data_IF_989129993249
#
_entry.id   IF_989129993249
#
_cell.length_a   1.000
_cell.length_b   1.000
_cell.length_c   1.000
_cell.angle_alpha   90.00
_cell.angle_beta   90.00
_cell.angle_gamma   90.00
#
_symmetry.space_group_name_H-M   'P 1'
#
loop_
_entity.id
_entity.type
_entity.pdbx_description
1 polymer ?
#
# COMPACT_ATOMS: atom_id res chain seq x y z
N UNK A 1 46.18 6.80 -49.97
CA UNK A 1 46.03 7.24 -48.65
C UNK A 1 44.86 7.62 -47.92
N UNK A 2 44.28 6.44 -47.44
CA UNK A 2 42.94 6.99 -46.86
C UNK A 2 42.43 6.68 -45.77
N UNK A 3 42.42 7.56 -44.51
CA UNK A 3 42.48 6.89 -43.09
C UNK A 3 40.95 6.23 -42.75
N UNK A 4 40.65 4.99 -42.30
CA UNK A 4 39.35 4.79 -41.65
C UNK A 4 38.89 5.17 -40.58
N UNK A 5 37.89 6.27 -40.49
CA UNK A 5 37.27 6.19 -38.61
C UNK A 5 37.17 4.92 -38.16
N UNK A 6 37.37 5.12 -36.99
CA UNK A 6 37.03 3.47 -35.58
C UNK A 6 35.89 4.66 -35.25
N UNK A 7 34.64 4.29 -35.33
CA UNK A 7 33.41 4.40 -34.24
C UNK A 7 33.44 3.74 -33.07
N UNK A 8 33.80 4.47 -32.45
CA UNK A 8 33.64 3.67 -30.75
C UNK A 8 32.30 2.89 -30.28
N UNK A 9 32.49 1.62 -30.74
CA UNK A 9 30.87 0.59 -30.22
C UNK A 9 30.63 0.84 -29.20
N UNK A 10 29.59 1.80 -28.96
CA UNK A 10 29.31 2.41 -27.50
C UNK A 10 28.00 0.99 -27.69
N UNK A 11 28.38 -0.06 -26.29
CA UNK A 11 27.69 -0.90 -25.65
C UNK A 11 26.45 -0.49 -25.01
N UNK A 12 25.66 -1.06 -25.83
CA UNK A 12 23.76 -0.84 -25.44
C UNK A 12 23.77 -0.62 -23.76
N UNK A 13 23.05 -0.09 -23.01
CA UNK A 13 22.94 -0.41 -21.76
C UNK A 13 21.95 -1.18 -21.66
N UNK A 14 22.24 -1.96 -20.25
CA UNK A 14 21.66 -3.60 -20.17
C UNK A 14 19.51 -2.75 -20.14
N UNK A 15 19.33 -3.51 -20.22
CA UNK A 15 18.10 -3.44 -19.98
C UNK A 15 17.56 -3.23 -18.75
N UNK A 16 16.63 -2.27 -18.30
CA UNK A 16 16.31 -2.07 -16.93
C UNK A 16 15.53 -2.71 -16.62
N UNK A 17 15.96 -3.21 -15.30
CA UNK A 17 15.14 -4.60 -14.67
C UNK A 17 14.01 -4.34 -14.30
N UNK A 18 13.06 -4.20 -14.84
CA UNK A 18 11.37 -4.52 -14.92
C UNK A 18 11.54 -5.66 -12.94
N UNK A 19 11.13 -4.64 -11.88
CA UNK A 19 11.13 -5.61 -10.75
C UNK A 19 9.94 -6.56 -11.32
N UNK A 20 10.82 -7.96 -11.88
CA UNK A 20 9.73 -9.14 -12.47
C UNK A 20 8.02 -9.30 -11.52
N UNK A 21 7.24 -9.36 -12.72
CA UNK A 21 6.07 -9.35 -12.13
C UNK A 21 5.98 -10.51 -11.71
N UNK A 22 5.65 -10.59 -10.10
CA UNK A 22 5.51 -11.26 -9.01
C UNK A 22 4.02 -11.53 -8.62
N UNK A 23 3.58 -12.70 -8.77
CA UNK A 23 2.54 -13.18 -8.62
C UNK A 23 2.35 -13.80 -6.76
N UNK A 24 1.65 -12.91 -5.98
CA UNK A 24 1.38 -13.04 -4.61
C UNK A 24 -0.06 -14.25 -4.37
N UNK A 25 0.08 -15.07 -3.21
CA UNK A 25 -0.85 -15.76 -2.65
C UNK A 25 -2.16 -14.79 -2.86
N UNK A 26 -3.28 -15.58 -2.57
CA UNK A 26 -4.77 -14.85 -3.25
C UNK A 26 -5.11 -14.48 -1.49
N UNK A 27 -4.62 -15.26 -0.63
CA UNK A 27 -4.42 -14.78 1.14
C UNK A 27 -3.95 -13.10 1.30
N UNK A 28 -4.30 -13.06 2.41
CA UNK A 28 -3.93 -11.36 3.15
C UNK A 28 -3.62 -11.81 4.68
N UNK A 29 -2.27 -10.69 4.73
CA UNK A 29 -1.87 -10.19 6.11
C UNK A 29 -2.96 -9.86 6.85
N UNK A 30 -2.84 -10.39 8.23
CA UNK A 30 -4.06 -9.65 9.25
C UNK A 30 -3.23 -7.96 9.53
N UNK A 31 -4.23 -7.01 10.13
CA UNK A 31 -3.51 -5.86 10.61
C UNK A 31 -2.75 -6.52 12.17
N UNK A 32 -1.57 -6.26 12.46
CA UNK A 32 -0.83 -6.29 13.05
C UNK A 32 -1.58 -6.06 14.66
N UNK A 33 -1.90 -7.02 15.71
CA UNK A 33 -2.75 -6.99 16.74
C UNK A 33 -1.70 -5.92 17.67
N UNK A 34 -2.41 -4.94 18.31
CA UNK A 34 -1.71 -4.05 19.76
C UNK A 34 -0.99 -2.85 18.66
N UNK A 35 -0.76 -2.69 17.26
CA UNK A 35 -0.26 -1.82 16.20
C UNK A 35 -1.27 -0.66 16.60
N UNK A 36 -1.37 0.99 17.40
CA UNK A 36 -1.96 1.95 16.82
C UNK A 36 -1.51 2.48 15.23
N UNK A 37 -2.76 2.15 14.48
CA UNK A 37 -2.63 2.79 13.34
C UNK A 37 -3.33 3.64 13.25
N UNK A 38 -3.66 5.01 14.18
CA UNK A 38 -4.02 6.12 14.16
C UNK A 38 -3.05 6.77 14.55
N UNK A 39 -1.65 6.25 15.47
CA UNK A 39 -0.46 7.10 15.72
C UNK A 39 0.17 7.44 14.72
N UNK A 40 0.63 8.71 14.31
CA UNK A 40 1.32 9.36 13.47
C UNK A 40 2.53 8.54 13.01
N UNK A 41 3.35 7.88 14.11
CA UNK A 41 4.59 6.69 14.38
C UNK A 41 4.39 5.52 14.98
N UNK A 42 3.52 4.75 14.35
CA UNK A 42 3.02 3.34 15.01
C UNK A 42 4.43 2.29 15.56
N UNK A 43 5.10 2.93 14.92
CA UNK A 43 6.43 2.40 16.14
C UNK A 43 7.60 2.70 16.67
N UNK A 44 6.78 4.49 16.99
CA UNK A 44 8.02 5.08 18.09
C UNK A 44 8.44 4.04 19.12
N UNK A 45 7.01 3.62 19.78
CA UNK A 45 7.30 2.66 21.17
C UNK A 45 8.44 1.63 21.41
N UNK A 46 8.65 0.96 19.89
CA UNK A 46 9.14 -0.34 19.97
C UNK A 46 11.15 -0.32 19.28
N UNK A 47 11.67 -0.98 20.04
CA UNK A 47 12.92 -1.54 20.28
C UNK A 47 13.32 -1.30 18.45
N UNK A 48 14.75 -0.38 18.07
CA UNK A 48 14.94 -0.59 16.55
C UNK A 48 15.32 -2.02 16.14
N UNK A 49 16.29 -3.18 17.14
CA UNK A 49 16.66 -4.51 16.97
C UNK A 49 15.62 -5.21 16.66
N UNK A 50 14.28 -4.59 17.06
CA UNK A 50 13.11 -5.59 16.95
C UNK A 50 12.74 -5.46 15.67
N UNK A 51 12.23 -3.99 15.28
CA UNK A 51 12.21 -3.75 13.96
C UNK A 51 12.70 -4.27 12.99
N UNK A 52 13.69 -4.43 13.11
CA UNK A 52 14.73 -4.70 12.05
C UNK A 52 14.69 -6.40 11.53
N UNK A 53 14.31 -7.02 12.93
CA UNK A 53 13.71 -8.62 12.65
C UNK A 53 12.66 -8.69 12.02
N UNK A 54 11.67 -7.73 12.75
CA UNK A 54 10.29 -8.20 12.41
C UNK A 54 10.17 -7.61 10.35
N UNK A 55 11.00 -7.00 10.03
CA UNK A 55 11.04 -6.40 8.68
C UNK A 55 11.63 -7.19 7.83
N UNK A 56 12.78 -7.96 8.42
CA UNK A 56 13.03 -9.39 7.61
C UNK A 56 12.33 -10.58 7.86
N UNK A 57 10.87 -10.57 8.79
CA UNK A 57 9.94 -11.77 8.85
C UNK A 57 9.16 -11.24 7.64
N UNK A 58 8.87 -10.30 7.97
CA UNK A 58 7.54 -9.39 7.16
C UNK A 58 7.65 -9.75 5.53
N UNK A 59 8.60 -9.24 4.95
CA UNK A 59 9.25 -9.43 3.67
C UNK A 59 9.35 -10.78 2.79
N UNK A 60 9.40 -11.45 3.94
CA UNK A 60 9.26 -12.98 3.39
C UNK A 60 8.71 -14.07 3.42
N UNK A 61 7.01 -13.11 3.98
CA UNK A 61 5.69 -13.55 3.49
C UNK A 61 5.27 -13.51 2.11
N UNK A 62 4.01 -14.28 1.82
CA UNK A 62 3.28 -14.53 0.28
C UNK A 62 1.98 -14.34 1.08
N UNK A 63 1.65 -12.95 0.10
CA UNK A 63 2.14 -11.90 0.07
C UNK A 63 3.34 -11.05 1.46
N UNK A 64 4.32 -10.47 0.94
CA UNK A 64 5.01 -9.75 1.65
C UNK A 64 4.32 -9.22 2.36
N UNK A 65 4.41 -8.49 3.60
CA UNK A 65 3.77 -7.41 4.62
C UNK A 65 4.41 -6.23 4.21
N UNK A 66 4.57 -5.76 3.61
CA UNK A 66 5.15 -4.14 3.02
C UNK A 66 4.83 -3.28 3.57
N UNK A 67 3.92 -3.17 4.16
CA UNK A 67 3.26 -1.48 4.63
C UNK A 67 3.37 -1.31 6.15
N UNK A 68 3.42 -2.80 6.48
CA UNK A 68 4.48 -2.83 8.34
C UNK A 68 5.89 -2.86 7.86
N UNK A 69 6.51 -3.47 6.80
CA UNK A 69 8.11 -3.14 6.91
C UNK A 69 8.16 -1.77 5.96
N UNK A 70 7.09 -1.13 5.74
CA UNK A 70 7.47 0.13 5.36
C UNK A 70 7.63 0.89 6.43
N UNK A 71 6.24 1.12 7.43
CA UNK A 71 6.29 1.54 8.10
C UNK A 71 7.27 1.48 9.17
N UNK A 72 7.87 0.84 9.27
CA UNK A 72 8.91 0.09 10.66
C UNK A 72 10.48 0.75 10.00
N UNK A 73 10.46 0.77 8.69
CA UNK A 73 11.54 1.56 7.99
C UNK A 73 11.61 2.88 8.11
N UNK A 74 10.39 3.61 8.11
CA UNK A 74 10.04 4.78 8.06
C UNK A 74 10.36 5.19 9.65
N UNK A 75 10.12 4.48 10.43
CA UNK A 75 10.90 4.74 12.19
C UNK A 75 12.00 4.68 12.11
N UNK A 76 12.81 3.80 11.59
CA UNK A 76 14.31 3.38 11.68
C UNK A 76 15.14 4.54 11.14
N UNK A 77 14.75 5.10 9.93
CA UNK A 77 14.83 6.05 9.22
C UNK A 77 14.99 7.44 9.96
N UNK A 78 13.73 7.73 10.59
CA UNK A 78 13.42 8.83 11.73
C UNK A 78 14.62 9.00 12.90
N UNK A 79 15.36 7.54 13.52
CA UNK A 79 16.58 7.62 13.97
C UNK A 79 17.86 7.53 13.76
N UNK A 80 18.03 7.60 12.28
CA UNK A 80 18.98 7.36 11.26
C UNK A 80 19.69 5.63 11.55
N UNK A 81 18.49 4.22 12.05
CA UNK A 81 19.42 3.17 11.87
C UNK A 81 18.48 2.21 10.87
N UNK A 82 18.47 2.77 9.86
CA UNK A 82 17.59 2.23 8.73
C UNK A 82 18.41 1.24 7.82
N UNK A 83 20.12 1.60 8.17
CA UNK A 83 20.47 1.14 6.71
C UNK A 83 20.61 -0.66 6.66
N UNK A 84 20.80 -1.43 7.94
CA UNK A 84 20.47 -2.63 7.46
C UNK A 84 19.01 -3.04 6.96
N UNK A 85 17.88 -2.98 7.44
CA UNK A 85 16.55 -2.57 7.27
C UNK A 85 16.27 -2.31 5.60
N UNK A 86 17.37 -1.52 4.71
CA UNK A 86 17.37 -1.13 3.01
C UNK A 86 18.36 -2.03 2.49
N UNK A 87 19.03 -2.77 3.60
CA UNK A 87 19.89 -4.18 2.84
C UNK A 87 18.71 -4.95 2.70
N UNK A 88 17.95 -5.51 3.75
CA UNK A 88 16.80 -6.56 3.49
C UNK A 88 15.89 -6.44 2.38
N UNK A 89 15.56 -5.09 2.20
CA UNK A 89 14.53 -4.58 1.31
C UNK A 89 15.43 -4.92 -0.39
N UNK A 90 16.29 -4.63 -0.42
CA UNK A 90 17.36 -4.89 -1.85
C UNK A 90 17.89 -6.21 -2.02
N UNK A 91 18.10 -7.06 -0.66
CA UNK A 91 18.33 -8.16 -1.10
C UNK A 91 16.98 -9.04 -1.01
N UNK A 92 15.94 -8.81 -1.36
CA UNK A 92 14.60 -9.74 -1.82
C UNK A 92 14.33 -8.80 -3.03
N UNK A 93 15.17 -7.81 -3.75
CA UNK A 93 14.19 -7.00 -4.31
C UNK A 93 12.77 -6.61 -4.67
N UNK A 94 13.06 -6.05 -3.32
CA UNK A 94 11.44 -5.38 -3.07
C UNK A 94 11.61 -3.94 -3.04
N UNK A 95 10.82 -3.21 -3.20
CA UNK A 95 10.97 -1.69 -2.68
C UNK A 95 9.89 -1.38 -1.45
N UNK A 96 10.53 -0.34 -0.34
CA UNK A 96 9.43 0.05 0.54
C UNK A 96 8.05 0.71 -0.32
N UNK A 97 7.39 1.39 -0.07
CA UNK A 97 5.82 2.04 -0.10
C UNK A 97 6.21 3.26 -0.53
N UNK A 98 6.64 4.06 -1.12
CA UNK A 98 7.46 5.69 -0.92
C UNK A 98 6.01 6.86 -0.85
N UNK A 99 5.42 6.58 -1.16
CA UNK A 99 4.00 7.45 -0.63
C UNK A 99 3.23 7.03 0.32
N UNK A 100 4.06 6.09 0.92
CA UNK A 100 2.90 5.53 2.41
C UNK A 100 2.79 6.74 3.41
N UNK A 101 3.98 6.91 4.19
CA UNK A 101 3.51 7.73 5.30
C UNK A 101 2.74 8.98 4.88
N UNK A 102 2.77 9.87 3.30
CA UNK A 102 2.37 10.97 2.69
C UNK A 102 0.76 10.40 2.93
N UNK A 103 0.37 9.84 2.10
CA UNK A 103 -1.07 8.89 2.62
C UNK A 103 -1.65 8.89 3.28
N UNK A 104 -0.87 8.27 4.54
CA UNK A 104 -1.29 8.18 5.85
C UNK A 104 -1.46 9.44 6.38
N UNK A 105 -0.51 10.53 6.41
CA UNK A 105 -0.68 12.12 7.17
C UNK A 105 -1.76 12.81 6.19
N UNK A 106 -2.37 12.38 5.44
CA UNK A 106 -3.28 13.09 4.06
C UNK A 106 -4.69 12.54 5.25
N UNK A 107 -4.81 11.48 5.43
CA UNK A 107 -5.65 10.43 5.83
C UNK A 107 -6.81 10.88 7.58
N UNK A 108 -5.14 10.93 7.91
CA UNK A 108 -5.24 11.11 9.81
C UNK A 108 -5.31 12.75 9.69
N UNK A 109 -4.77 13.40 8.95
CA UNK A 109 -5.18 14.69 8.91
C UNK A 109 -6.42 14.93 8.37
N UNK A 110 -6.96 14.49 7.58
CA UNK A 110 -8.05 14.74 6.54
C UNK A 110 -9.27 14.00 6.60
N UNK A 111 -9.32 13.15 7.17
CA UNK A 111 -10.48 12.31 6.72
C UNK A 111 -11.13 11.65 8.10
N UNK A 112 -9.84 11.19 8.73
CA UNK A 112 -10.05 11.21 10.63
C UNK A 112 -11.35 11.95 11.50
N UNK A 113 -10.62 13.37 11.20
CA UNK A 113 -11.56 14.54 11.95
C UNK A 113 -12.93 14.66 11.48
N UNK A 114 -13.15 14.65 9.77
CA UNK A 114 -14.68 14.94 9.37
C UNK A 114 -15.09 13.95 10.21
N UNK A 115 -15.10 12.27 10.04
CA UNK A 115 -15.15 10.82 10.28
C UNK A 115 -15.99 11.32 11.81
N UNK A 116 -14.76 11.61 12.69
CA UNK A 116 -15.14 11.52 13.68
C UNK A 116 -15.99 13.08 14.37
N UNK A 117 -16.51 14.01 13.60
CA UNK A 117 -17.50 14.93 13.72
C UNK A 117 -19.01 14.48 12.90
N UNK A 118 -19.01 13.18 11.94
CA UNK A 118 -19.82 12.79 11.54
C UNK A 118 -20.80 11.58 12.47
N UNK A 119 -19.58 11.24 13.22
CA UNK A 119 -19.63 10.20 14.05
C UNK A 119 -21.05 9.76 14.91
N UNK A 120 -21.67 11.01 15.29
CA UNK A 120 -22.17 11.09 16.78
C UNK A 120 -23.71 10.31 16.36
N UNK A 121 -23.90 9.60 16.88
CA UNK A 121 -24.82 8.08 16.84
C UNK A 121 -24.60 6.76 15.55
N UNK A 122 -23.53 7.15 14.83
CA UNK A 122 -23.58 5.95 13.74
C UNK A 122 -23.00 4.54 13.97
N UNK A 123 -23.56 3.76 14.37
CA UNK A 123 -22.57 2.43 14.12
C UNK A 123 -22.94 1.68 12.83
N UNK A 124 -22.18 1.21 12.24
CA UNK A 124 -22.16 0.80 10.76
C UNK A 124 -21.20 -0.58 10.53
N UNK A 125 -21.65 -1.07 9.77
CA UNK A 125 -20.84 -2.30 9.40
C UNK A 125 -19.97 -2.21 8.08
N UNK A 126 -20.43 -1.12 7.56
CA UNK A 126 -19.83 -0.41 6.07
C UNK A 126 -18.06 -0.41 6.62
N UNK A 127 -17.22 -0.81 5.43
CA UNK A 127 -15.78 -0.26 5.49
C UNK A 127 -15.28 0.43 4.08
N UNK A 128 -14.64 1.46 4.51
CA UNK A 128 -13.79 1.50 3.02
C UNK A 128 -12.33 0.34 3.44
N UNK A 129 -11.98 0.60 2.06
CA UNK A 129 -10.23 -0.48 2.12
C UNK A 129 -9.90 0.48 1.05
N UNK A 130 -8.37 -0.41 1.37
CA UNK A 130 -7.60 0.20 0.49
C UNK A 130 -6.28 -0.66 -0.21
N UNK A 131 -6.03 -1.32 -1.50
CA UNK A 131 -5.07 -2.83 -1.95
C UNK A 131 -4.12 -2.11 -2.25
N UNK A 132 -2.82 -2.36 -2.07
CA UNK A 132 -1.74 -2.44 -2.78
C UNK A 132 -1.66 -3.03 -3.99
N UNK A 133 -1.07 -2.66 -4.84
CA UNK A 133 -0.82 -3.00 -6.02
C UNK A 133 0.26 -3.18 -7.17
N UNK A 134 0.68 -3.99 -7.69
CA UNK A 134 1.62 -3.47 -8.30
C UNK A 134 1.59 -3.63 -9.84
N UNK A 135 2.39 -4.26 -10.57
CA UNK A 135 2.25 -3.74 -11.94
C UNK A 135 2.35 -2.52 -12.92
N UNK A 136 3.57 -1.56 -12.28
CA UNK A 136 3.56 -0.59 -12.50
C UNK A 136 5.21 -0.40 -12.51
N UNK A 137 5.93 0.39 -13.79
CA UNK A 137 7.28 0.61 -14.03
C UNK A 137 7.59 1.44 -13.26
N UNK A 138 8.98 1.51 -13.06
CA UNK A 138 9.57 2.54 -11.79
C UNK A 138 9.21 4.09 -12.37
N UNK A 139 8.76 4.56 -13.49
CA UNK A 139 8.06 5.90 -13.86
C UNK A 139 7.03 6.27 -13.51
N UNK A 140 6.05 5.01 -13.32
CA UNK A 140 4.77 4.86 -12.35
C UNK A 140 5.27 5.03 -10.90
N UNK A 141 6.27 4.68 -9.93
CA UNK A 141 5.99 3.83 -8.90
C UNK A 141 5.59 2.64 -9.37
N UNK A 142 7.01 1.73 -8.20
CA UNK A 142 6.32 0.50 -8.82
C UNK A 142 4.94 0.11 -7.95
N UNK A 143 4.71 0.68 -7.41
CA UNK A 143 3.04 0.68 -6.26
C UNK A 143 2.03 1.41 -6.96
N UNK A 144 0.88 0.90 -7.04
CA UNK A 144 -0.11 1.69 -6.75
C UNK A 144 -1.31 1.65 -6.01
N UNK A 145 -2.62 2.17 -6.15
CA UNK A 145 -3.91 1.82 -4.94
C UNK A 145 -5.03 1.73 -5.56
N UNK A 146 -5.55 0.78 -5.35
CA UNK A 146 -6.80 0.28 -5.65
C UNK A 146 -7.58 0.41 -4.08
N UNK A 147 -9.14 1.37 -4.02
CA UNK A 147 -9.34 2.01 -3.26
C UNK A 147 -11.21 1.52 -3.18
N UNK A 148 -11.81 1.06 -2.68
CA UNK A 148 -12.94 0.11 -2.19
C UNK A 148 -13.81 0.07 -1.33
N UNK A 149 -15.54 0.08 -1.30
CA UNK A 149 -15.94 -0.43 -0.31
C UNK A 149 -16.63 -1.89 0.02
N UNK A 150 -17.12 -2.09 0.89
CA UNK A 150 -18.00 -3.23 1.31
C UNK A 150 -18.37 -3.16 2.72
N UNK A 151 -19.44 -3.99 2.92
CA UNK A 151 -20.18 -4.47 4.48
C UNK A 151 -19.84 -5.82 4.94
N UNK A 152 -18.37 -6.80 4.08
CA UNK A 152 -17.82 -7.84 4.72
C UNK A 152 -16.66 -7.71 5.03
N UNK A 153 -16.20 -8.79 5.84
CA UNK A 153 -14.81 -8.49 5.89
C UNK A 153 -14.08 -8.42 5.06
N UNK A 154 -12.69 -7.52 5.62
CA UNK A 154 -12.00 -6.71 4.63
C UNK A 154 -11.08 -7.86 4.07
N UNK A 155 -10.51 -9.07 4.91
CA UNK A 155 -9.55 -10.40 4.06
C UNK A 155 -10.62 -11.33 3.10
N UNK A 156 -12.13 -10.52 3.23
CA UNK A 156 -12.79 -11.82 2.39
C UNK A 156 -12.89 -11.37 1.50
N UNK A 157 -13.53 -9.61 1.16
CA UNK A 157 -13.41 -9.21 -0.03
C UNK A 157 -12.22 -8.84 -0.53
N UNK A 158 -11.10 -9.32 -0.13
CA UNK A 158 -9.48 -9.27 -0.81
C UNK A 158 -9.31 -10.54 -1.55
N UNK A 159 -9.68 -11.50 -0.85
CA UNK A 159 -10.04 -12.81 -1.78
C UNK A 159 -11.00 -13.08 -3.01
N UNK A 160 -11.82 -12.60 -2.98
CA UNK A 160 -12.93 -12.32 -3.62
C UNK A 160 -12.20 -11.38 -4.85
N UNK A 161 -11.51 -10.17 -4.87
CA UNK A 161 -10.53 -10.05 -5.76
C UNK A 161 -9.27 -10.67 -6.02
N UNK A 162 -8.73 -11.17 -5.44
CA UNK A 162 -8.05 -12.09 -5.80
C UNK A 162 -8.06 -13.13 -6.55
N UNK A 163 -9.57 -14.13 -6.47
CA UNK A 163 -10.15 -14.84 -7.32
C UNK A 163 -10.37 -14.44 -8.35
N UNK A 164 -10.60 -13.12 -8.92
CA UNK A 164 -11.25 -12.79 -9.97
C UNK A 164 -12.63 -12.87 -10.52
N UNK A 165 -13.29 -13.03 -12.14
CA UNK A 165 -14.85 -12.61 -12.36
C UNK A 165 -15.42 -10.96 -11.88
N UNK A 166 -16.65 -11.73 -12.64
CA UNK A 166 -17.44 -10.32 -12.04
C UNK A 166 -17.63 -9.23 -10.91
N UNK A 167 -17.09 -9.76 -10.31
CA UNK A 167 -16.99 -8.93 -8.39
C UNK A 167 -15.40 -8.90 -8.36
N UNK A 168 -14.50 -8.55 -9.30
CA UNK A 168 -13.27 -8.27 -8.71
C UNK A 168 -13.58 -6.84 -9.56
N UNK A 169 -12.58 -5.76 -9.21
CA UNK A 169 -12.02 -4.80 -9.92
C UNK A 169 -10.42 -5.20 -10.78
N UNK A 170 -10.65 -4.55 -12.01
CA UNK A 170 -9.61 -4.88 -13.12
C UNK A 170 -8.63 -4.81 -12.63
N UNK A 171 -7.78 -5.83 -12.48
CA UNK A 171 -6.32 -5.93 -12.19
C UNK A 171 -5.80 -6.75 -11.38
N UNK A 172 -6.66 -6.65 -9.84
CA UNK A 172 -6.06 -7.29 -8.41
C UNK A 172 -6.37 -9.22 -8.90
N UNK A 173 -7.09 -9.40 -9.66
CA UNK A 173 -6.69 -10.96 -9.75
C UNK A 173 -5.23 -11.07 -9.81
N UNK A 174 -4.40 -10.55 -10.69
CA UNK A 174 -2.79 -10.49 -11.11
C UNK A 174 -2.35 -9.53 -10.14
N UNK A 175 -2.19 -8.54 -9.94
CA UNK A 175 -1.32 -7.34 -9.21
C UNK A 175 -1.89 -6.86 -8.21
N UNK A 176 -2.94 -7.53 -7.45
CA UNK A 176 -3.04 -7.24 -6.01
C UNK A 176 -2.34 -7.72 -4.93
N UNK A 177 -1.54 -7.36 -4.20
CA UNK A 177 -0.33 -7.54 -2.87
C UNK A 177 -0.86 -7.39 -1.93
N UNK A 178 -1.71 -6.74 -1.49
CA UNK A 178 -2.24 -6.61 0.28
C UNK A 178 -3.35 -5.12 0.54
N UNK A 179 -3.71 -5.47 1.60
CA UNK A 179 -4.44 -4.59 2.17
C UNK A 179 -3.47 -3.84 3.09
N UNK A 180 -3.60 -1.86 2.65
CA UNK A 180 -2.90 -1.46 3.50
C UNK A 180 -3.81 -0.69 4.39
N UNK A 181 -3.86 -1.17 5.61
CA UNK A 181 -4.59 -0.72 6.90
C UNK A 181 -4.30 0.22 7.55
N UNK A 182 -3.37 0.64 7.60
CA UNK A 182 -3.02 2.06 7.98
C UNK A 182 -3.51 3.88 7.16
N UNK A 183 -4.69 2.93 5.66
CA UNK A 183 -5.32 3.86 5.11
C UNK A 183 -6.45 4.19 5.15
N UNK A 184 -7.41 2.96 6.15
CA UNK A 184 -8.67 2.79 6.24
C UNK A 184 -8.83 2.43 7.75
N UNK A 185 -7.98 1.58 8.33
CA UNK A 185 -8.89 1.09 9.51
C UNK A 185 -8.92 2.21 10.55
N UNK A 186 -8.42 3.62 10.57
CA UNK A 186 -8.96 4.38 11.47
C UNK A 186 -10.33 4.98 10.97
N UNK A 187 -10.76 4.94 9.95
CA UNK A 187 -11.81 5.19 9.05
C UNK A 187 -13.13 4.33 9.22
N UNK A 188 -12.99 3.11 9.83
CA UNK A 188 -14.06 2.18 9.76
C UNK A 188 -13.57 1.93 11.72
N UNK A 189 -14.91 2.16 11.79
CA UNK A 189 -16.67 1.41 10.59
C UNK A 189 -16.95 2.92 10.14
N UNK A 190 -17.24 2.77 8.25
CA UNK A 190 -18.12 4.08 8.00
C UNK A 190 -19.66 3.64 7.85
N UNK A 191 -20.90 4.89 7.47
CA UNK A 191 -22.21 4.01 7.46
C UNK A 191 -22.30 3.09 6.24
N UNK A 192 -23.57 2.19 6.48
CA UNK A 192 -24.13 0.70 6.18
C UNK A 192 -24.25 1.19 5.19
N UNK A 193 -25.09 2.46 4.48
CA UNK A 193 -25.63 2.74 3.42
C UNK A 193 -25.28 2.28 2.03
N UNK A 194 -25.40 1.85 1.23
CA UNK A 194 -25.10 1.95 -0.31
C UNK A 194 -24.26 3.43 -0.81
N UNK A 195 -24.41 4.64 -0.39
CA UNK A 195 -24.75 5.74 -0.79
C UNK A 195 -23.51 6.48 0.52
N UNK A 196 -23.55 6.23 1.66
CA UNK A 196 -22.69 6.18 2.88
C UNK A 196 -21.43 5.46 1.98
N UNK A 197 -21.11 4.32 1.85
CA UNK A 197 -19.88 3.52 1.48
C UNK A 197 -19.28 4.12 0.39
N UNK A 198 -20.62 4.86 -0.78
CA UNK A 198 -19.50 4.82 -1.94
C UNK A 198 -19.36 6.48 -1.84
N UNK A 199 -20.05 7.12 -0.57
CA UNK A 199 -19.30 8.48 -0.58
C UNK A 199 -17.97 8.15 0.30
N UNK A 200 -17.89 7.64 1.17
CA UNK A 200 -16.62 7.73 1.74
C UNK A 200 -15.30 6.65 0.97
N UNK A 201 -15.56 6.17 0.14
CA UNK A 201 -15.05 5.14 -1.31
C UNK A 201 -14.42 6.93 -1.75
N UNK A 202 -15.01 7.63 -2.15
CA UNK A 202 -15.29 8.53 -2.92
C UNK A 202 -13.84 9.45 -2.35
N UNK A 203 -14.30 9.91 -1.03
CA UNK A 203 -13.64 11.20 0.23
C UNK A 203 -12.05 10.73 -0.09
N UNK A 204 -12.24 8.93 0.34
CA UNK A 204 -10.65 8.03 0.35
C UNK A 204 -10.13 8.11 -0.85
N UNK A 205 -10.81 8.22 -1.92
CA UNK A 205 -10.12 8.16 -2.81
C UNK A 205 -9.08 9.43 -3.32
N UNK A 206 -10.52 10.44 -3.48
CA UNK A 206 -9.54 12.17 -3.65
C UNK A 206 -8.81 12.66 -2.28
N UNK A 207 -8.35 12.00 -1.44
CA UNK A 207 -8.01 12.15 -0.41
C UNK A 207 -6.30 11.65 -0.80
N UNK A 208 -6.63 10.53 -1.71
CA UNK A 208 -4.80 9.43 -1.59
C UNK A 208 -4.44 9.94 -3.42
N UNK A 209 -5.91 10.47 -4.48
CA UNK A 209 -5.40 10.60 -5.68
C UNK A 209 -4.09 11.37 -5.78
N UNK A 210 -4.09 12.70 -5.28
CA UNK A 210 -2.69 13.76 -5.19
C UNK A 210 -1.30 13.41 -5.14
N UNK A 211 -1.41 12.44 -4.18
CA UNK A 211 -0.36 11.41 -3.34
C UNK A 211 0.34 10.48 -4.20
N UNK A 212 -0.32 9.19 -4.29
CA UNK A 212 -0.43 7.99 -5.07
C UNK A 212 -0.23 7.99 -6.44
N UNK A 213 0.65 7.89 -7.25
CA UNK A 213 0.52 8.02 -8.66
C UNK A 213 -0.31 7.25 -9.47
N UNK A 214 -0.79 6.07 -9.23
CA UNK A 214 -2.05 5.55 -9.84
C UNK A 214 -2.88 5.32 -8.71
N UNK A 215 -4.22 5.79 -8.52
CA UNK A 215 -5.35 5.48 -7.87
C UNK A 215 -6.35 5.01 -8.51
N UNK A 216 -7.06 3.77 -8.44
CA UNK A 216 -7.79 2.98 -9.31
C UNK A 216 -8.97 2.90 -7.77
N UNK A 217 -10.63 2.58 -8.37
CA UNK A 217 -11.49 2.76 -7.43
C UNK A 217 -12.61 2.36 -8.04
N UNK A 218 -13.69 2.49 -7.50
CA UNK A 218 -15.33 2.70 -7.52
C UNK A 218 -16.02 3.60 -7.55
N UNK A 219 -15.34 5.12 -7.55
CA UNK A 219 -15.79 6.17 -7.48
C UNK A 219 -16.98 6.81 -8.18
N UNK A 220 -17.65 7.85 -7.39
CA UNK A 220 -18.98 8.15 -8.45
C UNK A 220 -18.52 9.60 -8.51
N UNK A 221 -17.99 9.91 -10.07
CA UNK A 221 -18.33 11.14 -10.38
C UNK A 221 -19.59 11.54 -10.70
#
# INVERSE_FOLDING_TARGET
>A
MTFTSRRSGLTPAAPDKAMRHRSFAPDCNQPLDGLDYEAGRPFAGWQSRHLETLIGGWLQLDPPNLELATLALEELTERREDLNARMKFARLELAPIPWLGAARAAVLGTLLPQLTSERKGTSGRGKVYVILRGGYTETSQWYGAYVGSTSRPVASRFKEHRKGGARSARGLPVHGIEPLYSLFLPLNPVGSSRAKMVEWETRLHECLAPIIPKVTGDVAF
#
